data_IF_291510199750
#
_entry.id   IF_291510199750
#
_cell.length_a   1.000
_cell.length_b   1.000
_cell.length_c   1.000
_cell.angle_alpha   90.00
_cell.angle_beta   90.00
_cell.angle_gamma   90.00
#
_symmetry.space_group_name_H-M   'P 1'
#
loop_
_entity.id
_entity.type
_entity.pdbx_description
1 polymer ?
#
# COMPACT_ATOMS: atom_id res chain seq x y z
N UNK A 1 0.19 -10.17 29.97
CA UNK A 1 -0.55 -10.51 29.20
C UNK A 1 -0.29 -10.12 28.01
N UNK A 2 -0.04 -10.26 27.93
CA UNK A 2 0.19 -10.44 27.08
C UNK A 2 0.14 -9.79 26.17
N UNK A 3 -0.03 -9.85 25.57
CA UNK A 3 -0.24 -9.41 24.24
C UNK A 3 -0.24 -9.75 23.45
N UNK A 4 0.23 -10.26 23.71
CA UNK A 4 0.81 -10.71 22.61
C UNK A 4 0.16 -10.35 21.78
N UNK A 5 -0.17 -10.35 20.80
CA UNK A 5 -1.15 -9.40 20.28
C UNK A 5 -1.33 -9.95 18.71
N UNK A 6 -2.46 -10.44 18.89
CA UNK A 6 -2.85 -11.21 17.16
C UNK A 6 -2.91 -9.92 16.40
N UNK A 7 -2.60 -8.59 16.86
CA UNK A 7 -2.92 -7.19 16.12
C UNK A 7 -1.88 -7.04 15.86
N UNK A 8 -0.53 -7.79 15.69
CA UNK A 8 0.82 -7.13 14.65
C UNK A 8 0.24 -6.73 13.24
N UNK A 9 1.18 -6.01 13.00
CA UNK A 9 0.40 -5.01 11.61
C UNK A 9 1.86 -6.59 10.93
N UNK A 10 1.10 -6.22 9.58
CA UNK A 10 2.23 -7.02 8.38
C UNK A 10 3.12 -6.21 8.45
N UNK A 11 4.47 -6.91 8.29
CA UNK A 11 5.73 -6.64 7.89
C UNK A 11 5.87 -5.92 7.06
N UNK A 12 5.04 -5.77 5.70
CA UNK A 12 4.75 -4.55 4.77
C UNK A 12 3.93 -4.65 4.39
N UNK A 13 3.20 -3.32 3.59
CA UNK A 13 1.97 -2.93 3.21
C UNK A 13 2.15 -2.66 1.84
N UNK A 14 1.40 -3.46 0.65
CA UNK A 14 1.50 -3.20 -0.43
C UNK A 14 0.07 -2.66 -0.86
N UNK A 15 -0.53 -1.73 -1.79
CA UNK A 15 -1.54 -1.41 -2.81
C UNK A 15 -0.90 -1.32 -4.09
N UNK A 16 -1.69 -1.81 -4.67
CA UNK A 16 -1.64 -0.96 -6.41
C UNK A 16 -3.02 0.65 -6.47
N UNK A 17 -2.76 0.67 -7.29
CA UNK A 17 -3.90 2.37 -7.51
C UNK A 17 -3.55 2.50 -9.31
N UNK A 18 -4.91 2.05 -9.86
CA UNK A 18 -4.99 2.69 -11.30
C UNK A 18 -5.00 3.80 -11.66
N UNK A 19 -4.18 4.21 -12.39
CA UNK A 19 -4.00 5.56 -13.04
C UNK A 19 -3.60 6.88 -12.05
N UNK A 20 -2.64 6.50 -11.22
CA UNK A 20 -2.70 7.72 -10.44
C UNK A 20 -1.28 7.72 -10.43
N UNK A 21 -0.99 9.40 -11.11
CA UNK A 21 0.52 9.85 -11.27
C UNK A 21 1.49 9.83 -9.84
N UNK A 22 2.51 9.52 -10.21
CA UNK A 22 3.68 9.37 -8.79
C UNK A 22 3.39 10.67 -8.03
N UNK A 23 3.41 12.00 -8.77
CA UNK A 23 2.96 13.08 -7.89
C UNK A 23 1.60 13.14 -7.05
N UNK A 24 0.73 12.87 -7.90
CA UNK A 24 -0.41 12.80 -6.36
C UNK A 24 -0.23 11.62 -5.65
N UNK A 25 0.31 10.46 -5.30
CA UNK A 25 1.06 9.88 -4.51
C UNK A 25 1.85 10.48 -3.69
N UNK A 26 2.85 11.14 -3.88
CA UNK A 26 3.58 12.00 -3.66
C UNK A 26 3.17 12.92 -2.25
N UNK A 27 2.11 13.85 -2.99
CA UNK A 27 1.25 14.71 -2.46
C UNK A 27 0.28 14.20 -1.84
N UNK A 28 0.14 12.62 -1.69
CA UNK A 28 -0.65 12.22 -0.57
C UNK A 28 -0.22 11.60 0.37
N UNK A 29 1.20 10.96 0.35
CA UNK A 29 2.13 10.67 1.29
C UNK A 29 2.45 12.25 2.61
N UNK A 30 3.01 13.11 1.73
CA UNK A 30 2.99 14.54 2.24
C UNK A 30 2.01 14.61 3.50
N UNK A 31 0.97 14.86 3.05
CA UNK A 31 -0.66 14.96 3.93
C UNK A 31 -0.67 14.17 4.75
N UNK A 32 -0.10 12.61 4.62
CA UNK A 32 -0.94 11.91 5.25
C UNK A 32 0.29 11.67 6.82
N UNK A 33 1.61 11.68 6.79
CA UNK A 33 2.56 11.64 7.37
C UNK A 33 3.11 12.28 7.66
N UNK A 34 3.86 12.21 8.87
CA UNK A 34 4.43 13.89 9.85
C UNK A 34 5.56 14.13 8.76
N UNK A 35 6.30 13.46 8.13
CA UNK A 35 7.84 13.91 7.03
C UNK A 35 7.95 13.13 6.19
N UNK A 36 8.37 13.74 4.80
CA UNK A 36 9.03 12.82 4.14
C UNK A 36 10.11 13.09 3.36
N UNK A 37 11.01 12.41 2.93
CA UNK A 37 12.49 12.62 2.62
C UNK A 37 12.44 11.82 1.36
N UNK A 38 12.69 12.59 0.46
CA UNK A 38 13.37 11.62 -1.39
C UNK A 38 14.46 10.98 -0.73
N UNK A 39 14.41 9.87 -1.39
CA UNK A 39 15.58 9.30 -0.99
C UNK A 39 16.03 9.16 -2.82
N UNK A 40 16.64 7.64 -2.65
CA UNK A 40 16.70 7.27 -4.39
C UNK A 40 15.51 7.08 -5.77
N UNK A 41 15.58 8.17 -6.57
CA UNK A 41 15.06 8.99 -7.35
C UNK A 41 15.17 8.09 -8.92
N UNK A 42 14.46 7.43 -9.78
CA UNK A 42 14.62 7.03 -10.83
C UNK A 42 13.13 7.42 -11.65
N UNK A 43 13.35 7.03 -12.90
CA UNK A 43 12.40 7.43 -13.85
C UNK A 43 10.98 6.68 -13.40
N UNK A 44 10.83 5.83 -13.14
CA UNK A 44 9.78 5.15 -12.65
C UNK A 44 9.81 4.57 -11.16
N UNK A 45 10.79 4.60 -10.75
CA UNK A 45 10.76 3.59 -8.99
C UNK A 45 11.24 4.97 -8.31
N UNK A 46 10.51 5.42 -7.26
CA UNK A 46 11.14 6.15 -6.57
C UNK A 46 11.23 5.44 -5.33
N UNK A 47 12.25 6.45 -4.29
CA UNK A 47 12.04 5.73 -2.81
C UNK A 47 11.72 7.33 -2.19
N UNK A 48 10.89 6.82 -0.61
CA UNK A 48 10.96 7.81 0.08
C UNK A 48 11.27 7.22 1.56
N UNK A 49 11.49 7.93 2.28
CA UNK A 49 11.56 7.62 4.00
C UNK A 49 10.64 8.26 4.78
N UNK A 50 9.52 8.00 5.04
CA UNK A 50 8.57 9.02 5.93
C UNK A 50 8.52 8.78 7.15
N UNK A 51 8.32 9.23 8.26
CA UNK A 51 8.11 9.41 9.65
C UNK A 51 6.60 9.52 10.10
N UNK A 52 6.23 8.03 10.90
CA UNK A 52 4.86 7.74 11.22
C UNK A 52 5.03 7.83 12.78
N UNK A 53 4.49 8.62 13.90
CA UNK A 53 4.61 8.26 15.37
C UNK A 53 6.33 8.19 15.78
N UNK A 54 7.08 8.97 15.12
CA UNK A 54 8.82 9.21 15.52
C UNK A 54 9.24 7.37 15.01
N UNK A 55 8.54 6.87 14.03
CA UNK A 55 9.21 6.00 13.33
C UNK A 55 9.43 6.41 12.03
N UNK A 56 10.32 5.65 11.52
CA UNK A 56 10.71 5.46 10.05
C UNK A 56 10.60 5.05 9.15
N UNK A 57 9.64 4.87 7.96
CA UNK A 57 9.01 3.81 7.27
C UNK A 57 10.14 4.12 5.97
N UNK A 58 10.46 3.45 5.16
CA UNK A 58 10.92 3.38 3.87
C UNK A 58 9.46 2.76 3.04
N UNK A 59 9.55 3.67 1.81
CA UNK A 59 8.78 3.31 0.83
C UNK A 59 9.09 3.54 -0.36
N UNK A 60 8.21 2.54 -1.22
CA UNK A 60 8.82 2.67 -2.70
C UNK A 60 7.60 2.45 -3.50
N UNK A 61 7.63 3.58 -4.69
CA UNK A 61 6.75 3.56 -5.47
C UNK A 61 7.22 3.44 -6.81
N UNK A 62 6.43 2.63 -7.85
CA UNK A 62 6.69 2.18 -9.13
C UNK A 62 5.89 2.39 -9.61
N UNK A 63 5.97 3.38 -10.40
CA UNK A 63 4.88 4.01 -11.46
C UNK A 63 4.71 2.87 -12.88
N UNK A 64 3.35 2.14 -13.05
CA UNK A 64 2.94 1.26 -14.39
C UNK A 64 3.27 0.26 -13.89
N UNK A 65 3.49 -0.33 -12.31
CA UNK A 65 3.98 -1.39 -12.34
C UNK A 65 3.71 -2.62 -12.99
N UNK A 66 2.46 -2.60 -13.05
CA UNK A 66 1.30 -3.90 -13.64
C UNK A 66 0.28 -2.84 -14.85
N UNK A 67 0.89 -2.78 -16.16
CA UNK A 67 0.00 -2.06 -16.89
C UNK A 67 -0.43 -0.23 -15.91
N UNK A 68 -1.64 -0.44 -16.10
CA UNK A 68 -1.85 1.05 -15.58
C UNK A 68 -1.99 1.18 -13.50
N UNK A 69 -1.42 0.18 -13.30
CA UNK A 69 -1.41 0.20 -11.65
C UNK A 69 -0.41 0.16 -11.53
N UNK A 70 -0.15 1.48 -10.37
CA UNK A 70 1.43 1.75 -9.51
C UNK A 70 1.36 1.33 -8.25
N UNK A 71 2.32 0.93 -7.56
CA UNK A 71 2.45 0.38 -6.31
C UNK A 71 2.83 1.09 -5.29
N UNK A 72 2.70 1.02 -4.55
CA UNK A 72 3.07 1.50 -2.81
C UNK A 72 3.36 0.44 -2.04
N UNK A 73 4.90 0.83 -1.82
CA UNK A 73 5.05 -0.36 -0.85
C UNK A 73 5.78 0.33 0.27
N UNK A 74 5.47 -0.41 1.80
CA UNK A 74 5.76 0.73 3.07
C UNK A 74 6.25 -0.62 3.44
N UNK A 75 7.74 -0.56 3.53
CA UNK A 75 8.56 -1.54 3.94
C UNK A 75 8.97 -1.69 5.55
N UNK A 76 7.92 -1.89 6.42
CA UNK A 76 7.93 -1.23 7.53
C UNK A 76 6.41 -2.11 8.59
N UNK A 77 6.57 -2.74 9.75
CA UNK A 77 4.95 -2.98 10.60
C UNK A 77 4.96 -1.57 11.56
N UNK A 78 5.71 -0.96 11.09
CA UNK A 78 5.10 0.32 12.01
C UNK A 78 4.57 1.76 11.47
N UNK A 79 3.91 1.16 10.10
CA UNK A 79 2.83 1.83 9.64
C UNK A 79 1.30 1.70 10.27
N UNK A 80 0.71 2.82 10.14
CA UNK A 80 -0.46 2.68 10.59
C UNK A 80 -1.66 1.75 10.23
N UNK A 81 -1.49 0.66 9.35
CA UNK A 81 -2.46 -0.22 9.10
C UNK A 81 -1.95 -1.60 9.30
N UNK A 82 -2.99 -2.32 10.50
CA UNK A 82 -2.43 -3.68 10.38
C UNK A 82 -2.44 -4.64 9.23
N UNK A 83 -3.06 -4.50 8.19
CA UNK A 83 -3.12 -5.41 7.03
C UNK A 83 -3.12 -4.39 5.99
N UNK A 84 -2.65 -4.43 4.36
CA UNK A 84 -2.95 -4.04 2.89
C UNK A 84 -4.03 -3.48 3.02
N UNK A 85 -5.29 -4.74 3.33
CA UNK A 85 -6.91 -4.00 3.05
C UNK A 85 -6.83 -2.71 3.60
N UNK A 86 -6.06 -2.58 5.06
CA UNK A 86 -6.79 -0.83 5.83
C UNK A 86 -6.00 0.15 4.86
N UNK A 87 -4.29 -0.08 4.15
CA UNK A 87 -4.46 0.85 3.77
C UNK A 87 -4.95 1.26 2.50
N UNK A 88 -5.34 0.02 2.00
CA UNK A 88 -5.86 0.02 0.54
C UNK A 88 -7.47 0.64 0.18
N UNK A 89 -7.94 0.69 1.44
CA UNK A 89 -9.44 1.15 2.08
C UNK A 89 -9.25 2.60 1.87
N UNK A 90 -8.25 3.25 2.53
CA UNK A 90 -7.97 4.58 2.71
C UNK A 90 -7.25 4.73 1.88
N UNK A 91 -6.44 4.40 1.19
CA UNK A 91 -6.17 5.35 -0.81
C UNK A 91 -7.16 5.98 -1.30
N UNK A 92 -8.18 4.46 -0.92
CA UNK A 92 -9.48 4.57 -2.27
C UNK A 92 -10.27 5.57 -1.28
N UNK A 93 -10.46 5.96 -0.37
CA UNK A 93 -11.36 7.24 -0.04
C UNK A 93 -10.53 8.41 -0.77
N UNK A 94 -9.04 8.54 -0.69
CA UNK A 94 -8.42 9.67 -0.87
C UNK A 94 -8.32 9.69 -2.52
N UNK A 95 -8.24 9.01 -3.08
CA UNK A 95 -7.94 8.75 -4.62
C UNK A 95 -9.23 8.80 -5.24
N UNK A 96 -9.58 7.89 -4.38
CA UNK A 96 -11.46 7.64 -5.90
C UNK A 96 -10.77 6.69 -7.25
N UNK A 97 -9.85 5.96 -7.11
CA UNK A 97 -9.17 5.32 -8.22
C UNK A 97 -9.63 3.77 -7.56
N UNK A 98 -9.58 2.88 -8.24
CA UNK A 98 -9.67 1.74 -8.55
C UNK A 98 -8.50 1.11 -7.79
N UNK A 99 -8.70 0.90 -6.57
CA UNK A 99 -7.27 -0.05 -5.76
C UNK A 99 -7.39 -1.42 -5.31
N UNK A 100 -6.08 -1.85 -5.23
CA UNK A 100 -6.00 -3.60 -5.15
C UNK A 100 -4.91 -3.86 -4.48
N UNK A 101 -5.07 -4.74 -3.25
CA UNK A 101 -4.34 -5.37 -2.58
C UNK A 101 -4.49 -6.74 -2.49
N UNK A 102 -3.41 -7.47 -1.69
CA UNK A 102 -3.47 -8.74 -1.55
C UNK A 102 -4.65 -9.05 -0.97
N UNK A 103 -5.99 -10.27 -1.02
CA UNK A 103 -6.99 -10.81 -0.59
C UNK A 103 -6.78 -11.04 0.92
N UNK A 104 -5.63 -12.33 0.95
CA UNK A 104 -5.39 -13.00 2.15
C UNK A 104 -4.32 -12.39 2.67
N UNK A 105 -3.52 -13.09 3.70
CA UNK A 105 -2.61 -12.72 4.54
C UNK A 105 -1.40 -13.57 4.15
N UNK A 106 -0.78 -14.26 4.66
CA UNK A 106 0.44 -15.36 4.40
C UNK A 106 -0.12 -16.77 4.82
N UNK A 107 -1.39 -17.28 4.36
CA UNK A 107 -1.71 -18.55 5.47
C UNK A 107 -1.32 -19.97 3.92
N UNK A 108 -1.48 -20.76 4.47
CA UNK A 108 -1.10 -21.73 3.99
C UNK A 108 -2.79 -22.47 3.48
N UNK A 109 -2.78 -22.06 2.07
CA UNK A 109 -3.90 -22.78 1.16
C UNK A 109 -4.71 -21.55 0.69
N UNK A 110 -4.11 -20.57 0.73
CA UNK A 110 -4.47 -19.32 -0.15
C UNK A 110 -3.94 -18.65 -1.58
N UNK A 111 -5.02 -18.79 -2.83
CA UNK A 111 -4.44 -18.27 -3.38
C UNK A 111 -3.39 -17.26 -4.12
N UNK A 112 -2.69 -17.82 -4.38
CA UNK A 112 -1.08 -16.86 -4.77
C UNK A 112 -2.30 -15.76 -5.56
N UNK A 113 -2.71 -15.73 -6.97
CA UNK A 113 -3.47 -15.09 -7.50
C UNK A 113 -4.61 -13.79 -7.40
N UNK A 114 -4.86 -14.48 -5.81
CA UNK A 114 -6.57 -14.00 -5.25
C UNK A 114 -6.55 -12.42 -4.54
N UNK A 115 -6.85 -11.50 -4.98
CA UNK A 115 -6.59 -10.19 -4.86
C UNK A 115 -8.20 -9.41 -4.00
N UNK A 116 -8.00 -8.50 -3.85
CA UNK A 116 -9.08 -7.39 -3.38
C UNK A 116 -8.88 -6.20 -4.23
N UNK A 117 -10.09 -5.80 -5.09
CA UNK A 117 -10.30 -4.51 -5.98
C UNK A 117 -11.58 -4.09 -5.02
N UNK A 118 -10.88 -2.44 -4.92
CA UNK A 118 -11.82 -1.88 -4.48
C UNK A 118 -11.85 -0.62 -5.40
N UNK A 119 -13.22 -0.54 -6.17
CA UNK A 119 -13.96 0.42 -7.10
C UNK A 119 -15.52 1.04 -6.20
N UNK A 120 -15.78 2.00 -6.85
CA UNK A 120 -17.08 2.52 -6.89
C UNK A 120 -18.17 1.40 -6.54
N UNK A 121 -17.92 0.35 -7.09
CA UNK A 121 -18.94 -0.49 -6.93
C UNK A 121 -18.84 -1.42 -5.18
N UNK A 122 -17.44 -0.85 -4.78
CA UNK A 122 -17.38 -1.43 -3.36
C UNK A 122 -16.33 -2.76 -3.44
N UNK A 123 -16.42 -3.68 -2.49
CA UNK A 123 -14.84 -4.52 -2.71
C UNK A 123 -15.26 -5.71 -3.56
N UNK A 124 -14.23 -6.22 -3.85
CA UNK A 124 -14.88 -7.84 -4.38
C UNK A 124 -13.48 -8.84 -4.70
N UNK A 125 -13.37 -9.83 -4.67
CA UNK A 125 -12.07 -10.70 -4.56
C UNK A 125 -12.34 -10.88 -6.20
N UNK A 126 -10.93 -10.72 -6.88
CA UNK A 126 -10.67 -11.01 -7.69
C UNK A 126 -9.76 -11.91 -8.15
N UNK A 127 -9.00 -12.69 -9.40
CA UNK A 127 -7.84 -13.12 -9.49
C UNK A 127 -7.17 -11.97 -10.37
N UNK A 128 -5.71 -12.18 -9.94
CA UNK A 128 -5.24 -10.99 -10.82
C UNK A 128 -3.30 -11.52 -11.11
N UNK A 129 -3.74 -11.48 -12.20
CA UNK A 129 -2.15 -12.52 -12.30
C UNK A 129 -0.91 -11.33 -12.93
N UNK A 130 -0.58 -10.59 -12.41
CA UNK A 130 0.59 -9.71 -12.47
C UNK A 130 1.87 -10.06 -13.08
#
# INVERSE_FOLDING_TARGET
MTKTSPQSNHPDIEIYLKSVPIEQIETWLKQRFDSIENLKQSRKVKHYLITHSDQQIPVMVVENASKAFSSILFESDASPWAQDIDCAREAYQYFSKETRCIASGWNDGDEPDEWIAIDSEGEKNIIWKT
#
